data_IF_860451224879
#
_entry.id   IF_860451224879
#
_cell.length_a   1.000
_cell.length_b   1.000
_cell.length_c   1.000
_cell.angle_alpha   90.00
_cell.angle_beta   90.00
_cell.angle_gamma   90.00
#
_symmetry.space_group_name_H-M   'P 1'
#
loop_
_entity.id
_entity.type
_entity.pdbx_description
1 polymer ?
#
# COMPACT_ATOMS: atom_id res chain seq x y z
N UNK A 1 38.16 22.20 -12.92
CA UNK A 1 37.80 23.11 -11.56
C UNK A 1 36.55 21.73 -11.59
N UNK A 2 37.08 20.66 -10.48
CA UNK A 2 36.62 19.40 -10.34
C UNK A 2 35.03 20.10 -9.41
N UNK A 3 34.05 19.80 -9.69
CA UNK A 3 32.72 20.07 -8.43
C UNK A 3 32.47 18.68 -8.06
N UNK A 4 33.27 18.32 -6.52
CA UNK A 4 32.74 16.99 -5.70
C UNK A 4 31.22 17.59 -5.17
N UNK A 5 29.76 16.67 -5.80
CA UNK A 5 28.74 16.77 -5.19
C UNK A 5 29.29 16.03 -4.04
N UNK A 6 28.40 17.20 -2.69
CA UNK A 6 27.87 16.70 -1.98
C UNK A 6 26.90 15.88 -1.46
N UNK A 7 26.62 14.63 -1.14
CA UNK A 7 26.13 14.02 -0.73
C UNK A 7 25.33 14.60 0.86
N UNK A 8 24.54 15.31 1.02
CA UNK A 8 23.69 15.78 2.20
C UNK A 8 23.44 14.37 2.61
N UNK A 9 24.14 13.92 3.83
CA UNK A 9 23.63 12.87 5.02
C UNK A 9 22.65 13.79 6.13
N UNK A 10 21.43 13.21 5.93
CA UNK A 10 20.42 13.62 6.90
C UNK A 10 20.80 12.59 7.97
N UNK A 11 21.47 13.09 8.76
CA UNK A 11 21.87 12.21 10.35
C UNK A 11 20.79 12.50 11.48
N UNK A 12 20.17 11.42 10.88
CA UNK A 12 18.99 10.89 11.83
C UNK A 12 19.53 10.71 13.23
N UNK A 13 19.50 11.52 13.95
CA UNK A 13 20.71 10.72 15.21
C UNK A 13 19.79 9.42 16.18
N UNK A 14 19.51 8.92 15.66
CA UNK A 14 18.59 7.95 16.58
C UNK A 14 18.84 6.86 16.40
N UNK A 15 19.74 6.50 17.62
CA UNK A 15 20.32 5.19 18.20
C UNK A 15 19.30 4.50 18.19
N UNK A 16 19.83 2.96 17.34
CA UNK A 16 18.50 2.38 17.77
C UNK A 16 18.71 1.33 18.96
N UNK A 17 18.24 1.58 19.80
CA UNK A 17 17.53 0.87 21.31
C UNK A 17 18.05 -0.64 21.76
N UNK A 18 17.90 -1.33 20.24
CA UNK A 18 18.40 -2.93 20.18
C UNK A 18 16.90 -4.08 19.95
N UNK A 19 15.99 -3.22 19.95
CA UNK A 19 14.84 -3.99 19.50
C UNK A 19 15.09 -5.01 18.25
N UNK A 20 14.29 -6.28 18.74
CA UNK A 20 13.92 -7.03 17.84
C UNK A 20 12.92 -6.95 17.20
N UNK A 21 12.80 -6.37 15.69
CA UNK A 21 12.06 -6.55 14.58
C UNK A 21 11.40 -7.34 13.85
N UNK A 22 10.31 -7.49 14.33
CA UNK A 22 9.72 -8.76 12.43
C UNK A 22 8.69 -7.75 11.95
N UNK A 23 9.27 -8.25 10.93
CA UNK A 23 8.39 -7.18 9.63
C UNK A 23 7.48 -8.74 8.81
N UNK A 24 5.56 -8.17 9.08
CA UNK A 24 5.03 -9.49 8.27
C UNK A 24 4.14 -8.81 7.18
N UNK A 25 4.25 -9.53 5.91
CA UNK A 25 3.86 -9.01 4.37
C UNK A 25 4.93 -7.72 4.20
N UNK A 26 6.12 -8.71 4.53
CA UNK A 26 7.69 -8.25 3.85
C UNK A 26 8.20 -8.16 2.64
N UNK A 27 7.25 -8.96 1.75
CA UNK A 27 7.28 -9.10 0.45
C UNK A 27 6.39 -7.85 -0.40
N UNK A 28 5.68 -7.08 0.37
CA UNK A 28 4.79 -6.66 -0.37
C UNK A 28 5.81 -5.23 -0.21
N UNK A 29 5.00 -4.39 -1.27
CA UNK A 29 5.39 -2.73 -1.97
C UNK A 29 6.42 -2.48 -0.76
N UNK A 30 5.98 -1.86 0.47
CA UNK A 30 5.82 -1.12 1.45
C UNK A 30 6.85 -1.98 2.39
N UNK A 31 6.46 -3.29 2.15
CA UNK A 31 6.92 -4.26 2.93
C UNK A 31 8.49 -4.55 3.25
N UNK A 32 8.81 -4.32 1.95
CA UNK A 32 10.59 -4.51 1.64
C UNK A 32 11.56 -3.20 1.67
N UNK A 33 10.50 -2.10 1.70
CA UNK A 33 11.26 -0.76 1.85
C UNK A 33 11.25 -0.38 3.46
N UNK A 34 10.37 -1.47 4.27
CA UNK A 34 10.43 -0.91 5.89
C UNK A 34 11.31 -2.22 6.55
N UNK A 35 11.49 -2.67 5.78
CA UNK A 35 12.69 -4.47 6.10
C UNK A 35 14.17 -3.59 5.78
N UNK A 36 14.06 -2.69 4.66
CA UNK A 36 15.62 -2.38 4.39
C UNK A 36 15.84 -0.92 5.42
N UNK A 37 14.49 -0.24 5.51
CA UNK A 37 14.86 0.86 6.56
C UNK A 37 14.98 0.58 7.94
N UNK A 38 14.42 -1.00 8.64
CA UNK A 38 14.46 -1.01 9.85
C UNK A 38 15.72 -1.77 10.23
N UNK A 39 16.46 -2.54 8.70
CA UNK A 39 18.00 -2.91 8.25
C UNK A 39 19.35 -1.59 8.67
N UNK A 40 18.73 -0.62 8.04
CA UNK A 40 19.76 0.44 7.72
C UNK A 40 19.70 1.63 9.33
N UNK A 41 18.92 1.44 10.25
CA UNK A 41 18.67 1.67 11.21
C UNK A 41 19.41 0.85 13.00
N UNK A 42 19.93 -0.30 12.15
CA UNK A 42 20.61 -1.24 12.81
C UNK A 42 19.74 -1.97 13.56
N UNK A 43 18.36 -2.17 13.45
CA UNK A 43 17.29 -3.19 14.09
C UNK A 43 18.00 -4.46 14.09
N UNK A 44 17.96 -5.53 14.61
CA UNK A 44 17.88 -6.48 14.62
C UNK A 44 16.62 -7.41 13.62
N UNK A 45 16.53 -7.20 12.22
CA UNK A 45 15.50 -7.16 11.34
C UNK A 45 14.97 -8.83 11.03
N UNK A 46 13.85 -9.06 11.08
CA UNK A 46 13.23 -10.77 10.47
C UNK A 46 12.34 -10.01 9.38
N UNK A 47 12.46 -10.48 8.10
CA UNK A 47 11.46 -10.70 7.03
C UNK A 47 10.54 -11.86 7.38
N UNK A 48 9.43 -12.10 7.61
CA UNK A 48 8.63 -12.96 7.61
C UNK A 48 8.24 -13.10 6.53
N UNK A 49 8.42 -14.43 5.81
CA UNK A 49 7.89 -14.40 3.89
C UNK A 49 7.00 -15.86 3.99
N UNK A 50 6.65 -15.93 2.97
CA UNK A 50 5.21 -17.28 2.23
C UNK A 50 6.26 -18.35 1.74
N UNK A 51 7.61 -17.86 1.47
CA UNK A 51 8.97 -18.82 0.35
C UNK A 51 10.34 -18.23 0.61
N UNK A 52 11.19 -18.59 1.23
CA UNK A 52 12.19 -18.16 1.81
C UNK A 52 12.87 -18.14 0.66
N UNK A 53 12.84 -19.45 -0.02
CA UNK A 53 14.39 -19.36 -1.73
C UNK A 53 13.52 -18.00 -2.93
N UNK A 54 12.37 -18.03 -2.98
CA UNK A 54 12.05 -16.68 -3.56
C UNK A 54 12.38 -15.50 -2.89
N UNK A 55 12.40 -15.60 -1.84
CA UNK A 55 12.79 -13.55 -1.03
C UNK A 55 14.12 -13.87 -0.92
N UNK A 56 15.44 -15.11 -0.86
CA UNK A 56 16.70 -14.73 -0.83
C UNK A 56 17.57 -14.14 -1.56
N UNK A 57 16.75 -13.48 -2.94
CA UNK A 57 17.26 -12.98 -3.68
C UNK A 57 16.94 -11.73 -3.83
N UNK A 58 15.95 -10.69 -2.95
CA UNK A 58 15.47 -9.14 -2.66
C UNK A 58 16.63 -8.86 -2.14
N UNK A 59 17.24 -7.62 -3.26
CA UNK A 59 18.01 -6.68 -2.33
C UNK A 59 17.68 -6.18 -1.45
N UNK A 60 16.59 -5.65 -1.02
CA UNK A 60 15.91 -4.77 0.53
C UNK A 60 16.17 -5.86 1.67
N UNK A 61 16.78 -6.67 1.01
CA UNK A 61 16.54 -7.84 2.77
C UNK A 61 17.99 -8.38 3.01
N UNK A 62 18.56 -7.05 2.31
CA UNK A 62 20.09 -7.11 2.89
C UNK A 62 20.35 -7.33 4.78
N UNK A 63 20.72 -8.17 4.95
CA UNK A 63 21.05 -7.69 6.69
C UNK A 63 20.28 -7.81 7.43
N UNK A 64 18.83 -8.59 7.01
CA UNK A 64 17.84 -9.43 7.53
C UNK A 64 17.74 -10.58 7.90
N UNK A 65 17.50 -10.84 8.28
CA UNK A 65 16.91 -12.63 8.56
C UNK A 65 15.87 -12.83 8.00
N UNK A 66 15.74 -13.56 6.77
CA UNK A 66 14.32 -14.22 5.85
C UNK A 66 13.99 -15.52 6.99
N UNK A 67 12.86 -15.58 7.41
CA UNK A 67 12.28 -16.91 7.79
C UNK A 67 11.25 -17.21 7.16
N UNK A 68 11.44 -18.31 6.90
CA UNK A 68 9.60 -18.36 6.09
C UNK A 68 8.67 -19.47 7.34
N UNK A 69 7.37 -18.73 6.78
CA UNK A 69 6.23 -18.49 7.52
C UNK A 69 4.85 -17.99 6.98
N UNK A 70 3.76 -18.66 7.04
CA UNK A 70 2.55 -18.47 6.58
C UNK A 70 1.34 -17.90 8.02
N UNK A 71 1.55 -16.26 7.69
CA UNK A 71 0.20 -15.39 8.44
C UNK A 71 -0.79 -16.00 8.84
N UNK A 72 -1.55 -16.79 7.09
CA UNK A 72 -2.51 -16.92 7.70
C UNK A 72 -3.14 -18.19 8.48
N UNK A 73 -2.25 -18.75 8.80
CA UNK A 73 -2.04 -20.34 9.48
C UNK A 73 -1.44 -19.73 10.99
N UNK A 74 -2.30 -19.56 11.71
CA UNK A 74 -1.72 -18.77 13.71
C UNK A 74 -0.72 -20.18 14.12
N UNK A 75 -1.16 -21.64 13.84
CA UNK A 75 -0.10 -22.70 14.77
C UNK A 75 1.06 -22.71 13.89
N UNK A 76 1.10 -22.58 12.81
CA UNK A 76 2.65 -22.09 11.80
C UNK A 76 3.87 -21.30 12.21
N UNK A 77 2.58 -20.18 12.32
CA UNK A 77 3.32 -18.57 12.32
C UNK A 77 3.90 -18.89 14.49
N UNK A 78 3.02 -19.31 14.88
CA UNK A 78 2.94 -19.26 16.07
C UNK A 78 4.51 -20.37 16.51
N UNK A 79 4.28 -21.40 15.44
CA UNK A 79 6.02 -22.42 15.57
C UNK A 79 7.27 -21.92 15.07
N UNK A 80 6.58 -20.79 14.43
CA UNK A 80 8.21 -19.68 13.53
C UNK A 80 8.96 -19.66 14.87
N UNK A 81 10.08 -19.54 14.51
CA UNK A 81 11.24 -19.16 15.51
C UNK A 81 11.01 -17.47 15.90
N UNK A 82 10.96 -17.01 14.64
CA UNK A 82 10.60 -15.57 14.81
C UNK A 82 9.56 -15.20 15.85
N UNK A 83 8.45 -15.87 16.23
CA UNK A 83 7.62 -15.51 17.57
C UNK A 83 7.52 -16.33 18.42
N UNK A 84 8.43 -17.05 19.05
CA UNK A 84 9.23 -17.33 19.74
C UNK A 84 9.22 -16.72 21.29
N UNK A 85 9.01 -17.38 21.99
CA UNK A 85 9.04 -16.40 23.40
C UNK A 85 10.48 -15.51 23.72
N UNK A 86 10.62 -14.03 23.62
CA UNK A 86 11.57 -13.26 24.10
C UNK A 86 12.18 -13.39 22.69
N UNK A 87 11.09 -13.98 21.33
CA UNK A 87 12.48 -13.45 19.99
C UNK A 87 12.12 -12.25 19.47
N UNK A 88 10.73 -11.63 19.63
CA UNK A 88 11.01 -10.38 19.25
C UNK A 88 10.21 -9.31 19.97
N UNK A 89 10.86 -7.74 19.41
CA UNK A 89 9.94 -6.98 20.78
C UNK A 89 8.98 -6.40 19.80
N UNK A 90 8.84 -5.93 18.69
CA UNK A 90 8.39 -5.27 17.69
C UNK A 90 8.06 -6.05 16.68
N UNK A 91 6.47 -5.89 16.35
CA UNK A 91 6.30 -6.53 15.08
C UNK A 91 5.61 -5.08 14.09
N UNK A 92 5.98 -5.44 12.74
CA UNK A 92 5.59 -4.44 11.94
C UNK A 92 4.41 -4.91 11.16
N UNK A 93 3.27 -4.79 11.21
CA UNK A 93 2.75 -5.72 10.00
C UNK A 93 2.64 -4.75 8.74
N UNK A 94 2.87 -4.77 7.35
CA UNK A 94 2.63 -4.41 6.02
C UNK A 94 2.15 -5.44 5.55
N UNK A 95 0.67 -6.11 5.85
CA UNK A 95 -0.39 -7.04 5.46
C UNK A 95 -1.23 -6.30 4.58
N UNK A 96 -1.32 -6.70 3.34
CA UNK A 96 -2.69 -5.81 2.92
C UNK A 96 -3.31 -7.63 1.78
N UNK A 97 -4.55 -7.37 1.18
CA UNK A 97 -5.25 -8.02 0.52
C UNK A 97 -5.08 -7.71 -1.11
N UNK A 98 -4.27 -8.46 -1.80
CA UNK A 98 -4.02 -8.48 -3.24
C UNK A 98 -5.38 -7.99 -4.18
N UNK A 99 -6.52 -8.28 -4.03
CA UNK A 99 -7.31 -8.02 -4.84
C UNK A 99 -8.59 -7.16 -3.85
N UNK A 100 -8.77 -7.01 -2.92
CA UNK A 100 -9.56 -6.00 -2.05
C UNK A 100 -10.70 -7.06 -1.99
N UNK A 101 -10.97 -8.03 -2.65
CA UNK A 101 -12.27 -8.37 -2.52
C UNK A 101 -13.03 -9.46 -1.18
N UNK A 102 -14.24 -9.40 -0.91
CA UNK A 102 -14.66 -9.71 0.58
C UNK A 102 -13.72 -10.77 1.01
N UNK A 103 -13.56 -11.53 0.50
CA UNK A 103 -12.94 -12.99 0.81
C UNK A 103 -11.24 -12.81 1.20
N UNK A 104 -10.75 -12.22 0.44
CA UNK A 104 -9.46 -12.14 0.26
C UNK A 104 -9.07 -10.93 1.45
N UNK A 105 -9.97 -9.92 1.70
CA UNK A 105 -9.85 -8.85 2.87
C UNK A 105 -10.32 -9.43 3.81
N UNK A 106 -11.25 -10.12 4.14
CA UNK A 106 -11.07 -10.88 5.79
C UNK A 106 -10.22 -11.61 6.07
N UNK A 107 -9.34 -12.71 4.66
CA UNK A 107 -8.82 -13.53 5.35
C UNK A 107 -7.33 -13.04 5.77
N UNK A 108 -6.72 -11.56 4.41
CA UNK A 108 -5.49 -11.06 5.16
C UNK A 108 -5.81 -9.90 5.98
N UNK A 109 -6.63 -8.45 5.43
CA UNK A 109 -6.07 -7.44 6.21
C UNK A 109 -7.13 -7.74 7.67
N UNK A 110 -7.86 -8.14 7.52
CA UNK A 110 -8.43 -9.10 8.95
C UNK A 110 -7.46 -10.11 9.87
N UNK A 111 -7.70 -11.57 9.30
CA UNK A 111 -7.59 -12.31 10.13
C UNK A 111 -6.32 -12.40 9.91
N UNK A 112 -5.47 -12.80 9.55
CA UNK A 112 -3.69 -12.89 8.79
C UNK A 112 -3.33 -11.87 9.81
N UNK A 113 -3.98 -10.65 9.88
CA UNK A 113 -3.05 -9.53 10.64
C UNK A 113 -3.47 -9.89 12.29
N UNK A 114 -4.42 -10.42 12.47
CA UNK A 114 -5.03 -10.61 13.94
C UNK A 114 -4.08 -12.14 14.24
N UNK A 115 -4.05 -13.00 13.43
CA UNK A 115 -3.01 -14.17 13.75
C UNK A 115 -1.43 -13.64 14.06
N UNK A 116 -0.78 -12.57 13.48
CA UNK A 116 0.37 -12.01 13.54
C UNK A 116 0.49 -11.54 14.97
N UNK A 117 -0.86 -10.75 15.25
CA UNK A 117 -0.81 -9.77 16.56
C UNK A 117 -0.80 -10.83 17.80
N UNK A 118 -1.95 -11.96 17.76
CA UNK A 118 -1.81 -13.06 18.73
C UNK A 118 -0.72 -13.52 18.81
N UNK A 119 0.21 -14.00 17.73
CA UNK A 119 1.76 -14.75 17.72
C UNK A 119 2.64 -13.34 18.30
N UNK A 120 2.60 -12.34 18.10
CA UNK A 120 2.96 -11.42 18.80
C UNK A 120 2.95 -10.91 20.18
N UNK A 121 2.10 -11.65 20.92
CA UNK A 121 1.33 -11.35 22.04
C UNK A 121 2.01 -12.28 22.66
N UNK A 122 1.81 -13.32 21.89
CA UNK A 122 2.22 -14.95 22.70
C UNK A 122 4.17 -14.68 23.09
N UNK A 123 4.47 -14.12 21.83
CA UNK A 123 5.63 -13.93 22.07
C UNK A 123 6.46 -12.98 23.35
N UNK A 124 5.53 -12.24 23.82
CA UNK A 124 6.07 -11.11 24.09
C UNK A 124 6.75 -9.48 23.96
N UNK A 125 6.07 -9.71 22.63
CA UNK A 125 6.51 -8.54 21.94
C UNK A 125 5.59 -7.35 22.52
N UNK A 126 6.70 -5.91 22.84
CA UNK A 126 5.93 -4.66 23.42
C UNK A 126 5.03 -3.87 22.27
N UNK A 127 5.46 -3.80 21.38
CA UNK A 127 4.79 -2.84 19.96
C UNK A 127 4.31 -3.67 18.72
N UNK A 128 3.24 -2.95 17.80
CA UNK A 128 3.01 -3.64 17.11
C UNK A 128 1.99 -2.51 16.34
N UNK A 129 2.95 -2.45 15.28
CA UNK A 129 2.85 -1.49 14.16
C UNK A 129 2.10 -1.59 13.29
N UNK A 130 1.18 -0.88 12.45
CA UNK A 130 0.12 -1.37 11.90
C UNK A 130 0.16 -0.16 10.52
N UNK A 131 0.61 -1.15 9.49
CA UNK A 131 -0.01 -0.08 7.99
C UNK A 131 -0.96 -0.20 8.07
N UNK A 132 -2.09 0.81 7.85
CA UNK A 132 -3.66 0.54 7.75
C UNK A 132 -3.43 1.42 6.40
N UNK A 133 -4.61 2.27 6.59
CA UNK A 133 -5.04 2.97 5.20
C UNK A 133 -5.74 4.34 5.54
N UNK A 134 -5.53 5.21 4.82
CA UNK A 134 -6.23 6.90 5.00
C UNK A 134 -8.20 6.49 4.97
N UNK A 135 -8.08 5.67 4.14
CA UNK A 135 -9.68 5.12 3.62
C UNK A 135 -10.24 4.35 4.34
N UNK A 136 -10.20 4.12 5.40
CA UNK A 136 -10.90 3.21 6.71
C UNK A 136 -11.52 4.47 7.50
N UNK A 137 -10.98 5.88 6.95
CA UNK A 137 -12.22 6.83 7.55
C UNK A 137 -13.64 6.48 6.69
N UNK A 138 -13.93 5.81 5.40
CA UNK A 138 -14.78 5.60 5.15
C UNK A 138 -16.16 4.63 5.63
N UNK A 139 -15.21 3.54 6.11
CA UNK A 139 -15.92 2.53 6.93
C UNK A 139 -16.20 3.42 8.49
N UNK A 140 -15.97 3.76 9.19
CA UNK A 140 -15.95 4.44 10.22
C UNK A 140 -17.26 5.06 10.05
N UNK A 141 -17.16 6.34 8.88
CA UNK A 141 -18.71 7.07 8.72
C UNK A 141 -19.65 5.98 8.26
N UNK A 142 -19.69 4.77 8.25
CA UNK A 142 -20.76 3.86 7.86
C UNK A 142 -21.15 4.59 6.38
N UNK A 143 -20.25 4.92 5.43
CA UNK A 143 -20.60 5.03 4.48
C UNK A 143 -21.19 4.09 3.58
N UNK A 144 -22.07 4.40 2.60
CA UNK A 144 -22.80 2.76 2.28
C UNK A 144 -21.65 2.41 0.97
N UNK A 145 -20.67 3.44 0.06
CA UNK A 145 -19.88 2.73 -0.78
C UNK A 145 -18.59 2.64 -0.05
N UNK A 146 -18.55 2.41 1.38
CA UNK A 146 -16.99 1.91 1.99
C UNK A 146 -17.13 0.21 0.64
N UNK A 147 -15.41 -0.01 1.06
CA UNK A 147 -15.54 -0.87 0.50
C UNK A 147 -14.82 -2.42 1.50
N UNK A 148 -14.59 -3.29 1.06
CA UNK A 148 -14.82 -4.31 2.29
C UNK A 148 -13.33 -4.71 3.20
N UNK A 149 -12.41 -4.30 2.09
CA UNK A 149 -11.03 -3.77 2.38
C UNK A 149 -10.71 -3.44 3.86
N UNK A 150 -11.66 -2.07 3.96
CA UNK A 150 -11.72 -0.92 4.88
C UNK A 150 -12.67 -1.27 5.82
N UNK A 151 -13.50 -2.21 5.62
CA UNK A 151 -13.97 -2.62 6.56
C UNK A 151 -13.32 -4.39 7.68
N UNK A 152 -12.64 -4.56 7.08
CA UNK A 152 -11.73 -5.37 7.38
C UNK A 152 -10.46 -4.80 8.67
N UNK A 153 -9.97 -3.79 7.49
CA UNK A 153 -8.51 -3.30 8.19
C UNK A 153 -9.57 -2.56 9.76
N UNK A 154 -10.37 -1.76 9.56
CA UNK A 154 -11.31 -1.14 10.88
C UNK A 154 -11.46 -1.93 11.53
N UNK A 155 -12.26 -3.37 11.35
CA UNK A 155 -12.45 -4.50 12.37
C UNK A 155 -10.78 -4.72 13.27
N UNK A 156 -9.58 -5.02 12.36
CA UNK A 156 -9.02 -5.14 13.14
C UNK A 156 -8.22 -4.53 14.06
N UNK A 157 -8.26 -2.57 13.39
CA UNK A 157 -8.04 -1.86 14.19
C UNK A 157 -8.48 -1.49 15.23
N UNK A 158 -9.81 -1.83 15.74
CA UNK A 158 -10.50 -1.61 16.54
C UNK A 158 -10.42 -3.19 17.61
N UNK A 159 -9.64 -4.47 17.09
CA UNK A 159 -9.15 -5.33 18.10
C UNK A 159 -7.47 -4.83 18.43
N UNK A 160 -7.06 -4.18 17.77
CA UNK A 160 -5.60 -3.75 18.20
C UNK A 160 -5.45 -2.03 19.49
N UNK A 161 -6.95 -2.01 18.94
CA UNK A 161 -7.06 -0.91 20.30
C UNK A 161 -7.73 -1.22 21.06
N UNK A 162 -8.66 -2.49 21.76
CA UNK A 162 -9.07 -2.92 22.72
C UNK A 162 -8.12 -3.56 23.13
N UNK A 163 -7.04 -4.39 22.69
CA UNK A 163 -6.11 -5.06 23.48
C UNK A 163 -5.21 -4.07 24.34
N UNK A 164 -4.60 -4.38 25.99
CA UNK A 164 -3.70 -3.68 26.89
C UNK A 164 -2.60 -4.25 27.18
N UNK A 165 -2.18 -5.15 26.61
CA UNK A 165 -0.99 -5.94 26.74
C UNK A 165 0.25 -6.18 26.10
N UNK A 166 -0.13 -5.19 24.66
CA UNK A 166 0.78 -4.44 23.48
C UNK A 166 0.58 -3.37 23.31
N UNK A 167 1.64 -2.13 23.22
CA UNK A 167 1.58 -0.59 22.24
C UNK A 167 1.32 -0.72 21.44
N UNK A 168 0.41 0.02 20.42
CA UNK A 168 0.62 0.03 19.13
C UNK A 168 0.95 1.03 18.75
N UNK A 169 0.75 1.18 17.15
CA UNK A 169 0.80 2.62 16.09
C UNK A 169 0.35 2.38 14.81
N UNK A 170 -0.74 3.18 14.71
CA UNK A 170 -1.79 2.67 13.47
C UNK A 170 -1.18 4.04 12.85
N UNK A 171 -0.32 3.54 11.43
CA UNK A 171 -0.52 5.04 10.52
C UNK A 171 -1.68 4.10 9.64
N UNK A 172 -1.76 5.65 8.94
CA UNK A 172 -2.83 5.23 7.76
C UNK A 172 -2.32 6.24 6.74
N UNK A 173 -1.69 6.23 5.91
CA UNK A 173 -1.36 6.77 4.65
C UNK A 173 -1.97 6.75 3.14
N UNK A 174 -1.96 7.50 3.06
CA UNK A 174 -3.26 8.18 1.84
C UNK A 174 -2.78 7.34 0.52
N UNK A 175 -2.65 7.81 -0.83
CA UNK A 175 -1.80 7.04 -1.69
C UNK A 175 -0.68 6.95 -1.75
N UNK A 176 -0.03 6.07 -2.52
CA UNK A 176 1.15 5.71 -2.48
C UNK A 176 2.00 6.36 -3.96
N UNK A 177 2.65 6.22 -4.28
CA UNK A 177 2.99 6.81 -5.79
C UNK A 177 3.16 5.75 -6.02
N UNK A 178 3.49 4.64 -6.17
CA UNK A 178 2.56 3.33 -7.59
C UNK A 178 1.68 3.58 -7.82
N UNK A 179 0.64 3.86 -6.85
CA UNK A 179 -0.59 3.82 -7.16
C UNK A 179 -1.38 5.00 -7.85
N UNK A 180 -0.45 6.33 -8.24
CA UNK A 180 -0.98 7.50 -8.78
C UNK A 180 0.32 7.33 -10.59
N UNK A 181 1.24 6.11 -10.29
CA UNK A 181 2.10 6.36 -11.56
C UNK A 181 1.86 5.13 -12.59
N UNK A 182 0.46 4.51 -12.57
CA UNK A 182 0.09 3.34 -13.53
C UNK A 182 0.02 3.87 -15.05
N UNK A 183 -0.25 5.61 -15.70
CA UNK A 183 -0.43 5.63 -16.71
C UNK A 183 0.86 6.13 -17.05
N UNK A 184 2.00 5.97 -16.93
CA UNK A 184 3.54 6.96 -17.21
C UNK A 184 3.15 6.32 -17.91
N UNK A 185 3.55 4.95 -18.99
CA UNK A 185 4.19 4.28 -20.04
C UNK A 185 2.66 4.67 -21.37
N UNK A 186 1.21 4.79 -20.76
CA UNK A 186 0.42 5.20 -21.44
C UNK A 186 0.95 6.61 -22.17
N UNK A 187 0.84 7.51 -21.17
CA UNK A 187 1.32 8.89 -21.79
C UNK A 187 2.75 9.01 -22.30
N UNK A 188 3.40 8.05 -22.02
CA UNK A 188 4.95 8.23 -22.52
C UNK A 188 4.45 7.72 -24.48
N UNK A 189 4.02 7.01 -24.20
CA UNK A 189 3.54 6.23 -25.93
C UNK A 189 2.59 7.27 -26.49
N UNK A 190 2.38 8.41 -26.18
CA UNK A 190 1.01 9.65 -26.69
C UNK A 190 -0.21 9.25 -26.49
N UNK A 191 -0.60 8.68 -26.06
CA UNK A 191 -2.17 8.19 -25.23
C UNK A 191 -2.39 9.65 -24.70
N UNK A 192 -3.47 9.74 -24.58
CA UNK A 192 -3.91 10.72 -23.29
C UNK A 192 -3.97 10.00 -21.78
N UNK A 193 -3.71 11.01 -20.88
CA UNK A 193 -3.60 10.66 -19.31
C UNK A 193 -5.04 10.58 -19.32
N UNK A 194 -5.90 10.07 -18.82
CA UNK A 194 -7.11 9.12 -18.00
C UNK A 194 -7.40 9.59 -17.18
N UNK A 195 -8.36 10.24 -16.57
CA UNK A 195 -8.94 10.71 -15.15
C UNK A 195 -10.60 10.86 -14.94
N UNK A 196 -10.95 11.37 -13.61
CA UNK A 196 -12.67 11.20 -13.79
C UNK A 196 -12.86 12.36 -13.35
N UNK A 197 -13.82 13.17 -14.51
CA UNK A 197 -14.99 13.85 -13.49
C UNK A 197 -16.06 14.09 -12.89
N UNK A 198 -16.12 14.47 -11.95
CA UNK A 198 -17.04 14.72 -10.57
C UNK A 198 -18.11 15.84 -10.62
N UNK A 199 -17.62 16.72 -11.98
CA UNK A 199 -18.67 17.39 -12.21
C UNK A 199 -17.93 19.18 -12.34
N UNK A 200 -17.97 19.88 -13.25
CA UNK A 200 -17.59 21.29 -13.16
C UNK A 200 -16.08 21.20 -13.42
N UNK A 201 -15.10 20.56 -13.62
CA UNK A 201 -14.18 19.83 -13.98
C UNK A 201 -13.56 19.64 -12.48
N UNK A 202 -13.85 19.39 -11.43
CA UNK A 202 -13.29 19.00 -10.30
C UNK A 202 -13.10 17.30 -10.80
N UNK A 203 -11.73 17.03 -10.04
CA UNK A 203 -11.24 15.53 -9.50
C UNK A 203 -10.38 15.68 -8.54
N UNK A 204 -10.69 13.87 -8.07
CA UNK A 204 -10.64 13.73 -6.59
C UNK A 204 -8.89 13.81 -6.38
N UNK A 205 -8.80 14.64 -4.97
CA UNK A 205 -7.76 15.01 -5.06
C UNK A 205 -6.79 14.09 -4.01
N UNK A 206 -5.45 14.18 -3.84
CA UNK A 206 -4.21 13.22 -2.77
C UNK A 206 -2.98 13.93 -2.91
N UNK A 207 -2.31 13.84 -1.67
CA UNK A 207 -1.22 14.16 -1.59
C UNK A 207 -0.40 12.68 -1.25
N UNK A 208 -0.08 12.21 -2.33
CA UNK A 208 0.13 10.74 -1.82
C UNK A 208 2.06 10.73 -1.43
N UNK A 209 2.42 9.33 -0.62
CA UNK A 209 4.06 9.23 -0.18
C UNK A 209 4.54 8.53 -1.63
N UNK A 210 6.02 8.58 -0.69
CA UNK A 210 7.03 7.76 -1.31
C UNK A 210 6.94 6.46 -0.17
N UNK A 211 7.05 5.16 -0.87
CA UNK A 211 7.67 4.41 -0.19
C UNK A 211 8.60 3.95 1.10
N UNK A 212 9.54 5.32 0.14
CA UNK A 212 10.86 5.36 1.17
C UNK A 212 10.75 6.10 2.68
N UNK A 213 9.46 7.50 2.18
CA UNK A 213 9.19 8.15 3.06
C UNK A 213 8.02 7.37 4.47
N UNK A 214 7.61 7.14 3.50
CA UNK A 214 6.10 5.56 4.86
C UNK A 214 7.18 4.35 4.98
N UNK A 215 8.06 4.07 4.54
CA UNK A 215 9.05 3.13 5.86
C UNK A 215 9.47 3.57 6.74
N UNK A 216 10.73 4.81 6.73
CA UNK A 216 10.66 5.78 7.61
C UNK A 216 10.02 6.54 8.75
N UNK A 217 8.39 6.79 8.35
CA UNK A 217 7.41 6.99 9.14
C UNK A 217 7.03 5.57 10.09
N UNK A 218 7.19 4.83 9.65
CA UNK A 218 6.38 3.18 10.37
C UNK A 218 7.92 3.01 10.96
N UNK A 219 9.21 2.88 10.75
CA UNK A 219 10.09 3.02 11.64
C UNK A 219 10.37 3.68 12.84
N UNK A 220 9.84 5.00 12.69
CA UNK A 220 10.12 6.35 13.40
C UNK A 220 9.08 5.64 14.63
N UNK A 221 7.65 5.21 14.23
CA UNK A 221 6.87 4.85 15.07
C UNK A 221 7.53 3.88 16.71
N UNK A 222 8.25 3.03 16.15
CA UNK A 222 8.75 1.84 17.29
C UNK A 222 9.56 2.79 18.53
N UNK A 223 10.13 3.91 18.38
CA UNK A 223 10.50 4.69 19.78
C UNK A 223 10.10 6.22 19.66
N UNK A 224 8.96 6.68 18.74
CA UNK A 224 8.05 7.85 18.59
C UNK A 224 7.59 7.30 20.22
N UNK A 225 7.89 8.18 21.49
CA UNK A 225 6.69 8.29 22.82
C UNK A 225 4.75 8.94 21.50
N UNK A 226 5.12 9.87 20.72
CA UNK A 226 4.03 10.29 20.38
C UNK A 226 3.13 9.83 19.60
N UNK A 227 3.75 8.88 18.74
CA UNK A 227 3.06 7.81 18.15
C UNK A 227 2.46 6.88 19.05
N UNK A 228 2.78 6.64 20.28
CA UNK A 228 2.91 5.03 20.67
C UNK A 228 0.94 5.42 21.16
N UNK A 229 0.17 3.65 20.91
CA UNK A 229 -1.03 3.89 21.26
C UNK A 229 -1.98 5.05 20.42
N UNK A 230 -1.59 5.64 19.55
CA UNK A 230 -1.84 6.02 18.65
C UNK A 230 -2.67 5.74 17.19
N UNK A 231 -3.21 6.51 16.63
CA UNK A 231 -4.01 6.51 14.76
C UNK A 231 -3.22 7.37 13.86
N UNK A 232 -2.42 7.44 13.22
CA UNK A 232 -1.87 8.38 12.75
C UNK A 232 -1.92 8.56 11.09
N UNK A 233 -2.85 9.40 10.56
CA UNK A 233 -3.05 10.11 9.28
C UNK A 233 -2.18 10.44 8.74
N UNK A 234 -1.50 9.73 7.31
CA UNK A 234 -0.22 10.17 6.99
C UNK A 234 -0.15 10.29 5.46
N UNK A 235 -0.26 11.82 4.86
CA UNK A 235 0.24 12.22 3.36
C UNK A 235 1.60 12.59 3.06
N UNK A 236 2.07 12.59 2.00
CA UNK A 236 3.28 12.68 1.59
C UNK A 236 3.17 14.80 1.37
N UNK A 237 4.79 14.62 1.08
CA UNK A 237 4.74 16.84 1.11
C UNK A 237 3.84 17.98 0.40
N UNK A 238 3.47 17.00 -0.32
CA UNK A 238 3.34 17.88 -1.88
C UNK A 238 1.93 18.33 -0.80
N UNK A 239 1.65 19.35 -1.86
CA UNK A 239 0.06 19.98 -1.91
C UNK A 239 -0.46 18.88 -2.17
N UNK A 240 -2.21 18.93 -2.05
CA UNK A 240 -3.14 18.45 -2.74
C UNK A 240 -3.18 18.33 -4.40
N UNK A 241 -2.99 17.13 -4.95
CA UNK A 241 -2.90 17.00 -6.48
C UNK A 241 -4.09 16.50 -7.05
N UNK A 242 -4.55 17.24 -7.33
CA UNK A 242 -5.54 16.64 -8.47
C UNK A 242 -5.61 15.88 -9.45
N UNK A 243 -6.12 14.34 -9.92
CA UNK A 243 -6.21 13.82 -11.03
C UNK A 243 -5.63 14.43 -12.35
N UNK A 244 -6.16 15.21 -12.64
CA UNK A 244 -5.61 16.34 -13.76
C UNK A 244 -4.47 16.69 -13.51
N UNK A 245 -3.84 17.65 -12.62
CA UNK A 245 -2.75 18.24 -11.98
C UNK A 245 -2.08 17.51 -11.84
N UNK A 246 -2.03 15.72 -11.90
CA UNK A 246 -0.55 14.90 -11.87
C UNK A 246 -0.89 14.41 -13.35
N UNK A 247 -1.76 14.42 -14.18
CA UNK A 247 -1.76 14.06 -15.64
C UNK A 247 -1.12 15.22 -16.49
N UNK A 248 -1.26 16.42 -15.96
CA UNK A 248 -0.25 17.90 -16.62
C UNK A 248 1.43 17.30 -16.24
N UNK A 249 1.54 17.04 -14.72
CA UNK A 249 2.78 17.26 -13.99
C UNK A 249 3.46 16.10 -14.65
N UNK A 250 2.84 14.88 -15.03
CA UNK A 250 3.45 13.44 -15.68
C UNK A 250 3.60 13.86 -17.12
N UNK A 251 2.91 14.68 -17.96
CA UNK A 251 3.26 15.11 -19.46
C UNK A 251 4.60 16.07 -19.71
N UNK A 252 4.57 17.06 -18.10
CA UNK A 252 5.90 17.86 -18.54
C UNK A 252 7.17 17.47 -18.13
N UNK A 253 6.93 15.92 -17.28
CA UNK A 253 8.21 15.44 -17.34
C UNK A 253 8.62 14.31 -17.73
N UNK A 254 7.68 14.36 -18.65
CA UNK A 254 7.74 13.05 -20.29
C UNK A 254 8.14 14.24 -21.13
N UNK A 255 8.33 15.65 -21.27
CA UNK A 255 8.63 16.58 -22.68
C UNK A 255 7.62 17.13 -23.10
N UNK A 256 6.41 16.90 -23.48
CA UNK A 256 5.03 17.08 -23.79
C UNK A 256 4.88 18.26 -23.99
N UNK A 257 4.86 19.12 -25.25
CA UNK A 257 4.43 20.56 -24.93
C UNK A 257 2.96 20.68 -25.00
N UNK A 258 2.42 19.48 -25.32
CA UNK A 258 0.59 19.39 -25.22
C UNK A 258 0.11 18.62 -24.12
N UNK A 259 -0.22 18.74 -22.94
CA UNK A 259 -0.94 17.45 -22.41
C UNK A 259 -1.97 16.63 -22.47
N UNK A 260 -2.04 15.65 -22.88
CA UNK A 260 -3.50 15.16 -23.45
C UNK A 260 -4.13 14.63 -22.48
N UNK A 261 -4.80 15.10 -22.20
CA UNK A 261 -5.55 14.56 -21.14
C UNK A 261 -7.34 14.11 -21.33
N UNK A 262 -7.88 13.71 -20.75
CA UNK A 262 -9.25 12.33 -21.16
C UNK A 262 -9.51 12.42 -19.85
N UNK A 263 -10.99 13.54 -19.75
CA UNK A 263 -12.06 13.86 -18.98
C UNK A 263 -12.80 12.45 -18.91
N UNK A 264 -12.93 11.36 -18.52
CA UNK A 264 -14.42 10.39 -17.94
C UNK A 264 -15.07 11.15 -17.10
N UNK A 265 -16.89 10.69 -17.55
CA UNK A 265 -17.44 11.45 -16.53
C UNK A 265 -17.92 10.03 -15.28
N UNK A 266 -17.46 10.10 -14.10
CA UNK A 266 -18.15 9.43 -13.09
C UNK A 266 -19.12 8.24 -13.21
N UNK A 267 -20.18 8.78 -14.03
CA UNK A 267 -21.39 7.88 -14.13
C UNK A 267 -21.54 6.93 -14.97
N UNK A 268 -20.16 6.59 -15.90
CA UNK A 268 -19.93 5.66 -16.78
C UNK A 268 -19.30 4.32 -15.93
N UNK A 269 -19.13 4.60 -14.51
CA UNK A 269 -18.22 3.71 -13.80
C UNK A 269 -20.09 2.81 -13.27
N UNK A 270 -20.63 3.65 -12.83
CA UNK A 270 -21.86 3.16 -12.30
C UNK A 270 -22.63 2.23 -13.37
N UNK A 271 -22.53 2.84 -14.56
CA UNK A 271 -23.31 1.51 -15.52
C UNK A 271 -22.90 0.48 -15.50
N UNK A 272 -21.07 0.31 -15.58
CA UNK A 272 -20.60 -0.77 -15.78
C UNK A 272 -20.93 -1.70 -14.76
N UNK A 273 -19.97 -1.28 -13.26
CA UNK A 273 -20.29 -1.68 -12.13
C UNK A 273 -22.09 -2.53 -12.37
N UNK A 274 -23.21 -1.57 -12.32
CA UNK A 274 -24.40 -2.14 -12.51
C UNK A 274 -24.20 -3.09 -13.68
N UNK A 275 -23.98 -3.50 -14.43
CA UNK A 275 -24.00 -4.06 -15.31
C UNK A 275 -23.43 -5.48 -14.89
N UNK A 276 -22.43 -5.26 -14.44
CA UNK A 276 -21.23 -6.70 -13.92
C UNK A 276 -22.12 -7.11 -12.60
N UNK A 277 -22.86 -6.14 -12.07
CA UNK A 277 -23.42 -6.79 -10.46
C UNK A 277 -24.69 -7.27 -10.82
N UNK A 278 -25.44 -6.92 -12.01
CA UNK A 278 -26.59 -7.60 -12.10
C UNK A 278 -26.70 -9.00 -12.90
N UNK A 279 -25.48 -9.41 -13.67
CA UNK A 279 -24.94 -10.59 -14.48
C UNK A 279 -24.47 -11.70 -12.73
N UNK A 280 -23.86 -10.71 -12.10
CA UNK A 280 -23.74 -11.56 -10.72
C UNK A 280 -25.08 -12.03 -9.91
N UNK A 281 -25.72 -11.04 -9.76
CA UNK A 281 -26.99 -11.52 -9.66
C UNK A 281 -27.98 -12.62 -10.32
N UNK A 282 -27.84 -12.62 -11.61
CA UNK A 282 -28.21 -13.36 -12.33
C UNK A 282 -27.54 -15.00 -12.15
N UNK A 283 -26.54 -14.95 -12.04
CA UNK A 283 -25.77 -16.17 -11.89
C UNK A 283 -25.79 -16.88 -10.28
N UNK A 284 -25.39 -16.42 -9.47
CA UNK A 284 -26.04 -16.60 -8.23
C UNK A 284 -27.36 -17.23 -8.04
N UNK A 285 -28.46 -16.90 -8.61
CA UNK A 285 -29.68 -17.21 -8.14
C UNK A 285 -29.84 -18.63 -8.48
N UNK A 286 -28.79 -19.19 -9.38
CA UNK A 286 -28.81 -20.90 -9.63
C UNK A 286 -27.54 -21.75 -8.83
N UNK A 287 -27.74 -22.62 -8.75
CA UNK A 287 -26.65 -23.62 -7.55
C UNK A 287 -25.71 -24.18 -8.33
N UNK A 288 -26.34 -24.42 -9.95
CA UNK A 288 -24.94 -24.79 -11.07
C UNK A 288 -23.90 -23.65 -11.32
N UNK A 289 -24.28 -22.16 -11.18
CA UNK A 289 -23.59 -21.09 -11.67
C UNK A 289 -23.16 -20.42 -10.66
N UNK A 290 -23.36 -20.50 -9.49
CA UNK A 290 -22.67 -19.45 -8.01
C UNK A 290 -21.02 -19.28 -7.95
N UNK A 291 -20.62 -20.37 -8.84
CA UNK A 291 -19.33 -19.98 -8.97
C UNK A 291 -18.84 -18.72 -9.92
N UNK A 292 -19.39 -18.87 -11.16
CA UNK A 292 -19.57 -17.81 -12.21
C UNK A 292 -20.45 -16.81 -11.16
N UNK A 293 -20.95 -16.76 -10.34
CA UNK A 293 -22.15 -15.05 -10.00
C UNK A 293 -21.06 -14.74 -9.18
N UNK A 294 -20.13 -15.52 -8.28
CA UNK A 294 -18.79 -15.06 -7.40
C UNK A 294 -17.86 -14.46 -8.75
N UNK A 295 -17.36 -14.81 -9.24
CA UNK A 295 -16.30 -14.05 -9.88
C UNK A 295 -17.03 -12.33 -10.42
N UNK A 296 -18.45 -12.51 -10.92
CA UNK A 296 -18.87 -11.04 -11.05
C UNK A 296 -19.19 -10.38 -10.16
N UNK A 297 -19.02 -11.06 -8.96
CA UNK A 297 -19.73 -10.16 -7.86
C UNK A 297 -17.98 -9.93 -7.04
N UNK A 298 -16.75 -10.22 -7.50
CA UNK A 298 -15.54 -9.98 -7.35
C UNK A 298 -15.01 -8.80 -7.99
N UNK A 299 -15.73 -8.79 -9.20
CA UNK A 299 -15.25 -7.81 -10.77
C UNK A 299 -15.87 -6.78 -10.45
N UNK A 300 -16.83 -6.69 -9.95
CA UNK A 300 -17.96 -5.46 -9.24
C UNK A 300 -17.29 -5.08 -8.12
N UNK A 301 -16.72 -5.74 -7.55
CA UNK A 301 -16.01 -5.12 -6.29
C UNK A 301 -14.69 -4.34 -7.01
N UNK A 302 -14.01 -4.88 -7.55
CA UNK A 302 -12.85 -3.93 -7.88
C UNK A 302 -12.84 -2.90 -9.07
N UNK A 303 -14.16 -2.76 -9.30
CA UNK A 303 -15.07 -1.93 -10.41
C UNK A 303 -15.58 -0.88 -8.94
N UNK A 304 -15.56 -0.53 -8.10
CA UNK A 304 -16.03 -0.17 -6.82
C UNK A 304 -14.83 0.33 -5.95
N UNK A 305 -13.94 -0.51 -6.45
CA UNK A 305 -12.52 -0.03 -5.89
C UNK A 305 -11.69 0.96 -6.84
N UNK A 306 -11.88 0.80 -7.77
CA UNK A 306 -11.56 2.17 -8.95
C UNK A 306 -12.52 3.14 -8.66
N UNK A 307 -13.57 3.13 -8.87
CA UNK A 307 -15.02 4.37 -8.61
C UNK A 307 -14.12 5.07 -7.15
N UNK A 308 -13.95 4.13 -6.00
CA UNK A 308 -13.42 4.93 -4.71
C UNK A 308 -12.46 5.58 -4.81
N UNK A 309 -11.57 5.50 -5.51
CA UNK A 309 -9.82 5.88 -5.52
C UNK A 309 -10.25 7.18 -6.76
N UNK A 310 -11.51 6.91 -7.37
CA UNK A 310 -11.58 8.22 -8.38
C UNK A 310 -12.58 9.14 -8.17
N UNK A 311 -13.16 9.58 -7.04
CA UNK A 311 -14.23 10.05 -6.31
C UNK A 311 -13.71 10.69 -4.94
N UNK A 312 -13.12 10.30 -3.96
CA UNK A 312 -12.98 10.36 -2.57
C UNK A 312 -11.23 10.93 -2.82
N UNK A 313 -11.39 12.20 -1.89
CA UNK A 313 -10.11 12.84 -1.69
C UNK A 313 -9.64 12.13 -0.64
N UNK A 314 -8.24 11.78 -0.94
CA UNK A 314 -7.02 10.78 -0.03
C UNK A 314 -5.71 11.87 0.22
N UNK A 315 -6.17 13.04 1.05
CA UNK A 315 -5.50 14.30 1.38
C UNK A 315 -5.61 14.29 2.79
N UNK A 316 -4.09 14.84 3.26
CA UNK A 316 -4.01 15.17 4.47
C UNK A 316 -3.68 16.80 4.64
N UNK A 317 -4.24 17.53 5.31
CA UNK A 317 -4.19 19.00 5.43
C UNK A 317 -3.30 19.55 6.59
N UNK A 318 -3.64 18.67 7.84
CA UNK A 318 -3.01 19.06 9.45
C UNK A 318 -1.49 19.00 8.66
N UNK A 319 -0.25 19.67 8.98
CA UNK A 319 0.77 19.61 9.01
C UNK A 319 1.44 18.09 9.90
N UNK A 320 0.74 18.03 10.59
CA UNK A 320 1.53 16.70 12.01
C UNK A 320 1.44 15.84 11.15
N UNK A 321 0.03 15.82 9.81
CA UNK A 321 -0.33 14.34 8.96
C UNK A 321 0.74 14.33 7.70
N UNK A 322 1.54 15.70 7.33
CA UNK A 322 1.93 15.67 6.25
C UNK A 322 3.90 15.14 6.76
N UNK A 323 4.28 14.58 6.37
CA UNK A 323 6.04 13.86 5.71
C UNK A 323 6.93 13.53 4.71
N UNK A 324 7.67 12.82 5.10
CA UNK A 324 9.00 12.68 3.74
C UNK A 324 9.03 14.39 3.71
N UNK A 325 10.17 13.99 2.11
CA UNK A 325 10.78 15.06 1.22
C UNK A 325 10.47 14.70 0.14
N UNK A 326 10.20 13.47 -0.43
CA UNK A 326 10.22 13.35 -1.88
C UNK A 326 8.84 13.59 -2.18
N UNK A 327 8.90 14.70 -3.47
CA UNK A 327 7.69 15.11 -4.03
C UNK A 327 6.76 13.90 -5.01
N UNK A 328 5.96 13.96 -5.99
CA UNK A 328 5.47 12.85 -7.00
C UNK A 328 6.13 13.44 -7.91
N UNK A 329 6.59 14.81 -8.08
CA UNK A 329 7.40 15.27 -9.51
C UNK A 329 8.94 14.45 -9.25
N UNK A 330 9.53 14.45 -8.52
CA UNK A 330 10.93 13.34 -7.92
C UNK A 330 10.86 12.31 -8.55
N UNK A 331 9.56 11.66 -8.28
CA UNK A 331 9.46 10.38 -8.31
C UNK A 331 9.08 10.20 -9.84
N UNK A 332 8.22 10.98 -10.61
CA UNK A 332 7.90 10.94 -11.97
C UNK A 332 9.20 11.19 -12.50
N UNK A 333 9.68 12.16 -12.57
CA UNK A 333 11.49 11.95 -12.84
C UNK A 333 11.97 11.23 -13.13
N UNK A 334 12.06 10.25 -11.92
CA UNK A 334 12.84 9.21 -11.48
C UNK A 334 12.53 8.12 -12.39
N UNK A 335 11.18 7.60 -12.02
CA UNK A 335 11.03 6.59 -13.09
C UNK A 335 10.72 7.23 -14.90
N UNK A 336 10.34 7.68 -14.94
CA UNK A 336 10.59 8.28 -16.54
C UNK A 336 11.86 7.90 -17.63
N UNK A 337 13.16 7.57 -16.55
CA UNK A 337 14.41 7.49 -16.77
C UNK A 337 14.55 6.12 -16.52
N UNK A 338 14.42 5.48 -15.02
CA UNK A 338 14.62 4.03 -14.32
C UNK A 338 13.89 3.00 -15.00
N UNK A 339 12.48 3.68 -15.38
CA UNK A 339 11.38 2.70 -15.54
C UNK A 339 10.64 1.89 -14.02
N UNK A 340 9.45 1.52 -14.21
CA UNK A 340 8.50 1.27 -12.71
C UNK A 340 9.39 0.00 -12.39
N UNK A 341 9.26 -0.64 -10.98
CA UNK A 341 9.56 -1.45 -10.34
C UNK A 341 8.42 -2.46 -11.00
N UNK A 342 8.40 -3.73 -11.56
CA UNK A 342 7.52 -4.15 -11.95
C UNK A 342 6.56 -5.29 -10.79
N UNK A 343 5.30 -5.07 -11.16
CA UNK A 343 4.31 -5.75 -9.91
C UNK A 343 2.87 -5.88 -10.68
N UNK A 344 3.02 -7.28 -10.80
CA UNK A 344 2.29 -8.16 -11.88
C UNK A 344 0.86 -7.72 -11.04
N UNK A 345 0.44 -7.21 -9.90
CA UNK A 345 -1.10 -7.00 -9.18
C UNK A 345 -1.28 -5.25 -9.21
N UNK A 346 -0.54 -4.40 -9.67
CA UNK A 346 -0.91 -3.11 -9.75
C UNK A 346 -0.98 -2.72 -10.75
N UNK A 347 -0.73 -3.04 -11.91
CA UNK A 347 -0.74 -2.64 -13.58
C UNK A 347 -2.02 -3.45 -14.38
N UNK A 348 -3.22 -2.76 -13.57
CA UNK A 348 -4.16 -2.69 -14.58
C UNK A 348 -4.92 -2.10 -15.64
N UNK A 349 -4.09 -0.55 -15.47
CA UNK A 349 -4.30 -0.16 -16.85
C UNK A 349 -2.87 -0.25 -17.72
N UNK A 350 -1.57 -0.59 -17.51
CA UNK A 350 -0.85 -0.87 -18.39
C UNK A 350 -0.71 -2.74 -19.02
N UNK A 351 -1.40 -3.21 -18.41
CA UNK A 351 -1.77 -4.81 -18.83
C UNK A 351 -2.79 -4.80 -20.31
N UNK A 352 -3.78 -4.02 -19.81
CA UNK A 352 -4.79 -3.34 -20.53
C UNK A 352 -4.49 -2.90 -22.04
N UNK A 353 -3.80 -2.14 -21.91
CA UNK A 353 -3.02 -1.19 -22.92
C UNK A 353 -2.02 -2.22 -23.56
N UNK A 354 -1.61 -2.94 -23.59
CA UNK A 354 -0.42 -3.91 -23.74
C UNK A 354 1.22 -3.38 -23.65
N UNK A 355 1.25 -2.82 -22.68
CA UNK A 355 2.45 -2.03 -22.58
C UNK A 355 3.57 -3.44 -21.97
N UNK A 356 4.89 -3.42 -23.20
CA UNK A 356 5.74 -3.83 -22.71
C UNK A 356 6.44 -3.16 -21.38
N UNK A 357 7.30 -3.93 -20.49
CA UNK A 357 7.89 -3.27 -19.37
C UNK A 357 9.49 -2.85 -20.37
N UNK A 358 9.72 -1.94 -19.97
CA UNK A 358 11.10 -1.49 -20.97
C UNK A 358 12.22 -2.41 -20.49
N UNK A 359 12.19 -2.67 -19.13
CA UNK A 359 13.38 -3.29 -18.66
C UNK A 359 13.76 -4.78 -18.76
N UNK A 360 12.89 -5.57 -20.10
CA UNK A 360 13.54 -6.43 -20.68
C UNK A 360 13.37 -7.69 -19.90
N UNK A 361 12.92 -7.62 -18.72
CA UNK A 361 12.24 -9.15 -18.07
C UNK A 361 11.29 -9.74 -19.35
N UNK A 362 12.43 -10.92 -19.84
CA UNK A 362 11.38 -11.94 -20.10
C UNK A 362 10.80 -12.57 -19.05
N UNK A 363 9.16 -13.20 -19.43
CA UNK A 363 8.45 -13.65 -18.82
C UNK A 363 8.98 -15.71 -18.98
N UNK A 364 9.90 -15.48 -18.04
CA UNK A 364 9.80 -17.41 -18.30
C UNK A 364 8.54 -18.02 -17.50
N UNK A 365 8.03 -19.08 -18.90
CA UNK A 365 6.74 -19.30 -18.63
C UNK A 365 6.75 -20.67 -17.94
#
# INVERSE_FOLDING_TARGET
MRMTAETGSFESGVSCSGEKVVVVGATGYIGKAVVRESVRRGYPTVAAVRDARKAASEPKFAGAEVVETDVTDLAKLSACPAFAKGSVDVVVSCLASRTGTKSDSFAIDYQATLNSLEAARAAGARHFVLLSAYCVKSAERKDPYALQFQYAKKQFEEKLQAQDDCSYSIVRPTAFFKSVSGQLEVVDSGAPFVYFDLGGGRSATCNPISEADLAVALVDTITDPKRKDQVWNLGGPDAGLSMEAQGKMLADVLGKDEPKLLAVPIGLFDVIIGGIQGLGNLFNGFDATKGLGAKFDDAAELGRIGKYYAVEDMLTVDPDEKFGSTTLREHYTKISVEGQEYDPYTTMFASAAGVKDKRGVKEEA
#
